data_IF_332358051957
#
_entry.id   IF_332358051957
#
_cell.length_a   1.000
_cell.length_b   1.000
_cell.length_c   1.000
_cell.angle_alpha   90.00
_cell.angle_beta   90.00
_cell.angle_gamma   90.00
#
_symmetry.space_group_name_H-M   'P 1'
#
loop_
_entity.id
_entity.type
_entity.pdbx_description
1 polymer ?
#
# COMPACT_ATOMS: atom_id res chain seq x y z
N UNK A 1 8.09 -5.26 -6.42
CA UNK A 1 9.03 -5.79 -5.96
C UNK A 1 9.83 -4.08 -4.63
N UNK A 2 10.10 -3.38 -5.25
CA UNK A 2 10.41 -2.20 -4.47
C UNK A 2 9.17 -1.66 -4.06
N UNK A 3 7.97 -1.43 -4.56
CA UNK A 3 6.80 -1.02 -4.00
C UNK A 3 6.01 -1.51 -2.48
N UNK A 4 6.43 -3.32 -2.68
CA UNK A 4 5.80 -3.88 -2.15
C UNK A 4 6.57 -3.60 -0.78
N UNK A 5 8.15 -3.47 -0.68
CA UNK A 5 9.12 -3.41 0.19
C UNK A 5 8.65 -1.94 0.73
N UNK A 6 7.77 -1.03 0.07
CA UNK A 6 8.16 0.33 0.72
C UNK A 6 6.86 -0.24 1.48
N UNK A 7 6.01 -0.34 1.19
CA UNK A 7 4.30 -0.76 1.47
C UNK A 7 4.37 -1.78 2.90
N UNK A 8 4.93 -2.97 2.78
CA UNK A 8 5.28 -3.64 4.26
C UNK A 8 6.11 -2.91 4.92
N UNK A 9 7.08 -2.21 4.62
CA UNK A 9 8.02 -1.45 5.91
C UNK A 9 7.14 -0.49 6.05
N UNK A 10 6.07 0.16 5.70
CA UNK A 10 5.34 1.72 6.22
C UNK A 10 4.46 0.73 7.65
N UNK A 11 4.04 -0.48 6.58
CA UNK A 11 2.71 -0.64 7.66
C UNK A 11 3.05 -1.89 8.93
N UNK A 12 4.50 -1.96 9.16
CA UNK A 12 5.03 -2.96 10.05
C UNK A 12 5.88 -1.09 10.97
N UNK A 13 5.92 -0.30 10.65
CA UNK A 13 6.36 0.81 10.83
C UNK A 13 8.34 0.98 11.18
N UNK A 14 8.55 -0.07 9.97
CA UNK A 14 10.23 -0.08 9.40
C UNK A 14 10.42 1.16 9.07
N UNK A 15 9.25 1.81 7.93
CA UNK A 15 9.35 2.95 7.25
C UNK A 15 8.72 4.55 7.54
N UNK A 16 8.65 5.03 7.68
CA UNK A 16 8.26 6.26 8.24
C UNK A 16 8.16 7.48 7.26
N UNK A 17 7.09 8.03 6.78
CA UNK A 17 7.30 9.16 6.05
C UNK A 17 7.48 10.66 6.62
N UNK A 18 8.17 11.16 5.90
CA UNK A 18 8.53 12.58 7.00
C UNK A 18 7.70 13.57 6.40
N UNK A 19 7.11 14.52 6.94
CA UNK A 19 6.05 15.36 6.24
C UNK A 19 6.86 16.64 6.69
N UNK A 20 7.95 16.58 7.45
CA UNK A 20 8.45 17.40 7.51
C UNK A 20 9.43 18.38 6.39
N UNK A 21 10.11 17.81 5.86
CA UNK A 21 10.93 17.99 4.74
C UNK A 21 10.27 18.01 3.73
N UNK A 22 8.98 18.01 3.20
CA UNK A 22 8.46 18.44 1.77
C UNK A 22 7.66 20.51 1.91
N UNK A 23 8.18 20.77 3.26
CA UNK A 23 8.00 22.00 3.44
C UNK A 23 9.14 23.08 3.35
N UNK A 24 10.45 22.70 3.28
CA UNK A 24 11.70 23.17 3.00
C UNK A 24 11.97 22.81 1.76
N UNK A 25 11.40 23.39 1.17
CA UNK A 25 11.61 23.14 -1.07
C UNK A 25 11.65 22.09 -1.40
N UNK A 26 10.52 21.76 -2.07
CA UNK A 26 10.78 20.51 -3.04
C UNK A 26 12.00 20.18 -4.26
N UNK A 27 12.87 19.79 -3.46
CA UNK A 27 13.96 19.22 -4.25
C UNK A 27 13.20 18.46 -5.06
N UNK A 28 13.38 18.76 -6.45
CA UNK A 28 13.23 17.85 -7.48
C UNK A 28 13.80 16.91 -7.38
N UNK A 29 12.81 15.73 -7.19
CA UNK A 29 13.81 14.54 -6.84
C UNK A 29 14.37 14.02 -8.30
N UNK A 30 15.79 13.86 -8.36
CA UNK A 30 16.36 12.84 -9.41
C UNK A 30 15.62 11.76 -9.41
N UNK A 31 14.98 11.66 -10.92
CA UNK A 31 14.17 10.13 -11.04
C UNK A 31 15.86 8.96 -11.29
N UNK A 32 16.43 9.04 -10.45
CA UNK A 32 17.44 8.03 -10.33
C UNK A 32 17.81 7.73 -8.99
N UNK A 33 17.84 6.51 -8.76
CA UNK A 33 18.47 5.76 -7.52
C UNK A 33 19.67 5.55 -7.50
N UNK A 34 20.29 5.70 -5.96
CA UNK A 34 21.53 4.77 -6.26
C UNK A 34 21.46 3.77 -4.71
N UNK A 35 22.11 2.37 -5.43
CA UNK A 35 22.60 0.98 -4.83
C UNK A 35 24.08 1.10 -4.31
N UNK A 36 24.03 1.65 -2.86
CA UNK A 36 25.35 1.21 -2.34
C UNK A 36 25.53 -0.31 -2.10
N UNK A 37 26.38 -1.38 -2.60
CA UNK A 37 26.71 -2.63 -2.24
C UNK A 37 27.79 -2.52 -1.22
N UNK A 38 27.62 -2.74 -0.03
CA UNK A 38 28.49 -2.63 1.06
C UNK A 38 29.06 -3.72 1.36
N UNK A 39 30.62 -3.67 1.09
CA UNK A 39 31.75 -5.21 1.20
C UNK A 39 32.64 -4.78 2.43
N UNK A 40 31.98 -5.25 3.55
CA UNK A 40 32.69 -5.25 4.85
C UNK A 40 32.37 -3.67 5.53
N UNK A 41 33.15 -2.35 5.80
CA UNK A 41 32.96 -1.11 6.08
C UNK A 41 33.17 -0.20 4.88
N UNK A 42 33.77 -0.72 3.53
CA UNK A 42 34.00 0.25 2.78
C UNK A 42 32.44 0.36 1.80
N UNK A 43 31.67 1.47 1.29
CA UNK A 43 31.05 1.23 0.13
C UNK A 43 31.59 0.45 -1.39
N UNK A 44 31.28 -0.64 -1.54
CA UNK A 44 31.53 -0.60 -2.63
C UNK A 44 31.10 -0.79 -4.05
N UNK A 45 30.69 -1.25 -4.99
CA UNK A 45 30.47 -0.72 -6.16
C UNK A 45 29.10 -0.09 -6.52
N UNK A 46 29.23 1.50 -6.72
CA UNK A 46 27.66 1.74 -6.72
C UNK A 46 26.71 1.59 -8.05
N UNK A 47 25.71 1.15 -7.94
CA UNK A 47 24.79 0.79 -9.27
C UNK A 47 23.91 2.16 -9.19
N UNK A 48 23.70 2.25 -10.14
CA UNK A 48 22.18 3.49 -10.35
C UNK A 48 21.28 2.93 -11.28
N UNK A 49 19.99 3.15 -11.03
CA UNK A 49 18.93 2.46 -11.57
C UNK A 49 17.52 3.93 -11.96
N UNK A 50 17.25 4.10 -13.18
CA UNK A 50 16.38 4.93 -13.65
C UNK A 50 14.97 4.70 -12.66
N UNK A 51 14.71 5.67 -12.21
CA UNK A 51 12.61 4.90 -11.70
C UNK A 51 12.41 6.31 -12.01
N UNK A 52 10.28 6.44 -12.06
CA UNK A 52 9.60 7.36 -12.11
C UNK A 52 9.79 8.58 -11.59
N UNK A 53 9.12 9.61 -11.68
CA UNK A 53 9.35 10.79 -10.73
C UNK A 53 8.67 10.61 -9.66
N UNK A 54 7.45 9.73 -9.25
CA UNK A 54 6.22 9.89 -8.48
C UNK A 54 7.14 8.55 -7.44
N UNK A 55 8.10 7.42 -7.88
CA UNK A 55 8.89 6.44 -7.07
C UNK A 55 9.68 7.35 -6.26
N UNK A 56 10.67 8.33 -7.16
CA UNK A 56 11.70 9.24 -6.72
C UNK A 56 11.13 9.99 -5.43
N UNK A 57 10.01 10.79 -5.55
CA UNK A 57 9.43 11.82 -4.53
C UNK A 57 8.54 11.13 -3.49
N UNK A 58 8.61 9.24 -3.99
CA UNK A 58 8.45 9.06 -2.23
C UNK A 58 9.57 8.55 -1.73
N UNK A 59 10.31 8.35 -2.16
CA UNK A 59 11.76 8.06 -1.46
C UNK A 59 12.65 9.23 -0.93
N UNK A 60 12.16 10.55 -1.48
CA UNK A 60 13.10 11.75 -0.76
C UNK A 60 12.20 11.81 0.74
N UNK A 61 11.26 11.64 0.78
CA UNK A 61 9.72 11.76 2.01
C UNK A 61 9.94 10.41 3.23
N UNK A 62 11.18 9.80 2.89
CA UNK A 62 10.76 7.72 3.52
C UNK A 62 12.15 8.27 4.65
N UNK A 63 11.92 7.61 5.86
CA UNK A 63 12.73 7.34 6.88
C UNK A 63 12.41 6.42 7.93
N UNK A 64 13.79 5.80 8.23
CA UNK A 64 13.72 4.51 9.30
C UNK A 64 12.42 5.06 10.43
N UNK A 65 11.91 4.24 11.24
CA UNK A 65 11.33 3.93 12.11
C UNK A 65 12.30 4.09 13.33
N UNK A 66 11.87 5.00 14.14
CA UNK A 66 12.60 5.65 15.93
C UNK A 66 12.87 4.61 16.22
N UNK A 67 12.47 3.29 16.35
CA UNK A 67 12.93 2.25 16.69
C UNK A 67 14.12 1.19 16.33
N UNK A 68 14.40 1.78 15.06
CA UNK A 68 15.46 1.19 14.10
C UNK A 68 16.83 2.10 14.60
N UNK A 69 16.69 3.32 14.93
CA UNK A 69 17.50 4.46 14.80
C UNK A 69 18.28 4.52 16.23
N UNK A 70 17.66 4.02 17.10
CA UNK A 70 18.04 4.33 18.67
C UNK A 70 17.97 2.40 19.33
N UNK A 71 17.67 1.58 18.86
CA UNK A 71 17.29 0.07 19.44
C UNK A 71 19.13 -0.57 19.75
N UNK A 72 19.42 -1.20 20.77
CA UNK A 72 20.77 -2.12 20.92
C UNK A 72 20.64 -3.16 19.57
N UNK A 73 18.89 -3.89 19.33
CA UNK A 73 18.76 -4.80 18.31
C UNK A 73 17.83 -4.36 17.05
N UNK A 74 18.62 -3.38 16.20
CA UNK A 74 17.89 -2.61 15.26
C UNK A 74 18.04 -3.83 14.00
N UNK A 75 18.97 -5.05 13.97
CA UNK A 75 18.78 -5.56 13.17
C UNK A 75 17.50 -7.11 13.16
N UNK A 76 17.10 -7.15 14.37
CA UNK A 76 16.22 -7.86 14.88
C UNK A 76 14.87 -7.47 14.63
N UNK A 77 15.06 -5.92 15.15
CA UNK A 77 13.52 -5.26 15.06
C UNK A 77 13.55 -4.87 13.82
N UNK A 78 14.25 -4.73 12.52
CA UNK A 78 14.55 -4.80 11.00
C UNK A 78 13.57 -6.38 10.51
N UNK A 79 14.32 -7.14 11.15
CA UNK A 79 13.97 -7.94 10.58
C UNK A 79 12.49 -8.97 10.58
N UNK A 80 12.11 -8.75 11.84
CA UNK A 80 10.42 -8.52 12.59
C UNK A 80 9.76 -7.78 11.43
N UNK A 81 9.48 -6.33 11.26
CA UNK A 81 9.69 -5.32 10.76
C UNK A 81 9.20 -6.03 9.32
N UNK A 82 10.01 -6.36 8.47
CA UNK A 82 10.03 -6.98 7.55
C UNK A 82 9.48 -8.20 6.93
N UNK A 83 9.43 -9.06 8.26
CA UNK A 83 9.18 -10.47 7.93
C UNK A 83 7.50 -10.56 7.07
N UNK A 84 6.66 -9.71 7.07
CA UNK A 84 5.63 -9.51 5.86
C UNK A 84 6.49 -9.76 4.52
N UNK A 85 7.59 -8.70 4.01
CA UNK A 85 7.62 -8.50 2.82
C UNK A 85 8.46 -9.79 2.48
N UNK A 86 9.43 -10.67 3.78
CA UNK A 86 10.20 -11.82 3.67
C UNK A 86 9.33 -12.69 2.65
N UNK A 87 7.93 -12.62 3.43
CA UNK A 87 6.95 -14.34 3.16
C UNK A 87 6.45 -14.15 1.80
N UNK A 88 6.02 -13.08 1.47
CA UNK A 88 6.00 -12.69 0.02
C UNK A 88 7.18 -13.12 -1.00
N UNK A 89 8.23 -12.79 -0.62
CA UNK A 89 9.43 -12.34 -1.86
C UNK A 89 10.20 -13.71 -1.62
N UNK A 90 10.17 -14.23 -0.57
CA UNK A 90 11.02 -15.41 -0.64
C UNK A 90 10.60 -16.76 -1.14
N UNK A 91 9.21 -16.62 -1.55
CA UNK A 91 8.29 -17.81 -1.94
C UNK A 91 8.32 -17.17 -3.72
N UNK A 92 8.41 -18.49 -4.31
CA UNK A 92 8.18 -18.76 -5.84
C UNK A 92 6.65 -19.33 -6.09
N UNK A 93 5.47 -18.95 -5.26
CA UNK A 93 3.77 -19.24 -5.40
C UNK A 93 3.58 -17.91 -6.03
N UNK A 94 3.23 -18.24 -7.36
CA UNK A 94 1.91 -17.41 -7.94
C UNK A 94 1.10 -17.14 -7.44
N UNK A 95 0.16 -18.09 -6.49
CA UNK A 95 -1.11 -17.44 -5.45
C UNK A 95 -0.67 -16.57 -5.20
N UNK A 96 0.59 -16.29 -4.82
CA UNK A 96 0.99 -14.71 -4.09
C UNK A 96 0.80 -13.13 -4.47
N UNK A 97 0.45 -13.56 -6.04
CA UNK A 97 0.58 -12.52 -6.79
C UNK A 97 -0.60 -11.45 -6.86
N UNK A 98 -1.46 -11.77 -6.16
CA UNK A 98 -2.72 -11.28 -5.68
C UNK A 98 -2.09 -10.12 -4.61
N UNK A 99 -1.76 -10.80 -3.38
CA UNK A 99 -1.48 -10.05 -2.37
C UNK A 99 -0.25 -9.20 -2.23
N UNK A 100 0.87 -9.56 -4.00
CA UNK A 100 1.52 -8.78 -4.22
C UNK A 100 1.16 -7.63 -4.93
N UNK A 101 0.29 -7.75 -5.97
CA UNK A 101 -0.70 -6.61 -6.91
C UNK A 101 -1.30 -5.77 -5.98
N UNK A 102 -1.91 -6.21 -4.66
CA UNK A 102 -2.58 -5.59 -3.43
C UNK A 102 -1.99 -4.42 -2.90
N UNK A 103 -0.11 -4.91 -2.40
CA UNK A 103 0.87 -4.10 -2.03
C UNK A 103 1.15 -3.00 -3.07
N UNK A 104 1.49 -3.59 -4.53
CA UNK A 104 1.42 -2.41 -4.96
C UNK A 104 0.74 -1.38 -5.78
N UNK A 105 -0.53 -1.80 -5.82
CA UNK A 105 -1.82 -0.42 -5.72
C UNK A 105 -2.43 0.02 -4.49
N UNK A 106 -1.50 -0.33 -3.63
CA UNK A 106 -1.62 0.41 -2.29
C UNK A 106 -0.80 1.43 -2.19
N UNK A 107 0.34 1.11 -2.52
CA UNK A 107 1.90 2.43 -2.75
C UNK A 107 1.35 2.95 -4.10
N UNK A 108 0.92 2.55 -5.13
CA UNK A 108 0.46 3.67 -6.42
C UNK A 108 -0.33 4.58 -5.72
N UNK A 109 -1.38 4.19 -4.97
CA UNK A 109 -2.09 5.25 -4.43
C UNK A 109 -1.60 6.56 -3.84
N UNK A 110 -0.80 5.64 -2.18
CA UNK A 110 0.24 6.36 -1.78
C UNK A 110 0.80 7.83 -2.28
N UNK A 111 1.44 7.04 -3.64
CA UNK A 111 2.71 7.93 -4.46
C UNK A 111 1.65 9.09 -5.41
N UNK A 112 0.12 8.87 -5.51
CA UNK A 112 -0.76 9.48 -6.81
C UNK A 112 -0.72 10.92 -6.26
N UNK A 113 -0.96 11.89 -7.13
CA UNK A 113 -1.37 13.27 -6.81
C UNK A 113 -2.71 14.00 -6.93
N UNK A 114 -3.50 12.85 -7.71
CA UNK A 114 -4.65 13.06 -8.47
C UNK A 114 -5.82 12.46 -6.76
N UNK A 115 -6.08 13.04 -6.16
CA UNK A 115 -6.96 12.33 -4.81
C UNK A 115 -8.30 11.15 -5.53
N UNK A 116 -9.03 11.92 -6.55
CA UNK A 116 -9.85 10.59 -7.50
C UNK A 116 -9.27 9.47 -8.11
N UNK A 117 -7.97 9.40 -8.92
CA UNK A 117 -7.27 8.50 -8.54
C UNK A 117 -6.74 7.78 -8.03
N UNK A 118 -6.63 8.34 -6.77
CA UNK A 118 -6.31 7.23 -5.44
C UNK A 118 -7.66 6.38 -5.13
N UNK A 119 -8.70 6.81 -5.26
CA UNK A 119 -10.17 5.93 -5.02
C UNK A 119 -9.66 4.60 -6.29
N UNK A 120 -9.86 5.47 -7.55
CA UNK A 120 -9.50 4.22 -8.40
C UNK A 120 -8.61 2.69 -8.01
N UNK A 121 -7.27 3.54 -7.53
CA UNK A 121 -6.06 2.55 -7.13
C UNK A 121 -6.38 1.39 -6.09
N UNK A 122 -7.04 2.13 -4.88
CA UNK A 122 -7.85 1.36 -3.84
C UNK A 122 -8.65 0.30 -4.10
N UNK A 123 -9.40 0.86 -5.27
CA UNK A 123 -10.38 -0.44 -5.91
C UNK A 123 -9.80 -1.32 -6.48
N UNK A 124 -8.92 -1.00 -7.23
CA UNK A 124 -7.86 -2.30 -7.98
C UNK A 124 -7.33 -3.01 -6.63
N UNK A 125 -6.74 -2.52 -5.66
CA UNK A 125 -5.79 -2.99 -4.69
C UNK A 125 -7.11 -3.88 -4.15
N UNK A 126 -8.16 -3.62 -3.83
CA UNK A 126 -9.07 -4.58 -3.22
C UNK A 126 -9.49 -5.59 -3.88
N UNK A 127 -9.83 -5.10 -5.52
CA UNK A 127 -10.55 -6.23 -6.38
C UNK A 127 -8.93 -7.55 -6.61
N UNK A 128 -7.80 -6.98 -6.28
CA UNK A 128 -6.49 -7.82 -6.53
C UNK A 128 -7.05 -9.09 -5.32
N UNK A 129 -7.37 -8.80 -4.42
CA UNK A 129 -7.45 -9.47 -2.94
C UNK A 129 -9.01 -10.06 -3.00
N UNK A 130 -10.03 -9.51 -3.06
CA UNK A 130 -11.24 -9.88 -2.93
C UNK A 130 -11.73 -10.48 -4.61
N UNK A 131 -11.32 -9.78 -5.27
CA UNK A 131 -11.60 -10.41 -6.71
C UNK A 131 -11.73 -11.80 -7.27
N UNK A 132 -13.02 -12.36 -7.90
CA UNK A 132 -13.09 -13.57 -8.92
C UNK A 132 -13.04 -13.55 -10.23
N UNK A 133 -12.40 -14.14 -10.82
CA UNK A 133 -12.14 -14.21 -12.18
C UNK A 133 -13.66 -14.35 -13.44
N UNK A 134 -14.95 -14.63 -12.65
CA UNK A 134 -15.79 -15.21 -12.91
C UNK A 134 -17.22 -14.91 -12.60
N UNK A 135 -17.19 -13.61 -11.77
CA UNK A 135 -18.16 -13.33 -11.20
C UNK A 135 -19.23 -12.36 -12.20
N UNK A 136 -20.40 -13.56 -12.71
CA UNK A 136 -21.51 -12.71 -13.67
C UNK A 136 -22.73 -11.75 -12.87
N UNK A 137 -22.19 -11.79 -11.80
CA UNK A 137 -23.13 -11.07 -10.31
C UNK A 137 -22.18 -9.94 -10.15
N UNK A 138 -23.49 -8.57 -9.42
CA UNK A 138 -23.01 -7.54 -9.50
C UNK A 138 -21.28 -7.74 -8.59
N UNK A 139 -20.65 -7.46 -9.06
CA UNK A 139 -19.14 -7.41 -8.75
C UNK A 139 -19.15 -5.91 -7.37
N UNK A 140 -19.30 -4.96 -7.57
CA UNK A 140 -19.63 -4.11 -6.31
C UNK A 140 -19.98 -5.21 -4.69
N UNK A 141 -21.36 -5.61 -4.73
CA UNK A 141 -22.34 -6.29 -3.67
C UNK A 141 -20.89 -7.40 -3.17
N UNK A 142 -20.65 -8.47 -3.80
CA UNK A 142 -19.74 -9.67 -3.85
C UNK A 142 -18.26 -8.71 -3.08
N UNK A 143 -17.76 -7.87 -3.48
CA UNK A 143 -16.24 -7.20 -2.97
C UNK A 143 -17.07 -6.65 -2.00
N UNK A 144 -18.08 -6.11 -1.55
CA UNK A 144 -18.11 -5.50 -0.35
C UNK A 144 -18.97 -5.86 0.61
N UNK A 145 -18.94 -7.35 0.83
CA UNK A 145 -19.73 -8.79 1.42
C UNK A 145 -18.17 -9.60 1.85
N UNK A 146 -17.31 -9.67 0.85
CA UNK A 146 -15.84 -10.22 1.06
C UNK A 146 -14.93 -9.37 2.08
N UNK A 147 -15.11 -7.89 1.29
CA UNK A 147 -14.26 -7.22 2.24
C UNK A 147 -15.01 -7.15 3.68
N UNK A 148 -16.17 -7.01 4.21
CA UNK A 148 -16.49 -7.20 5.48
C UNK A 148 -16.75 -8.43 6.32
N UNK A 149 -16.79 -9.51 5.56
CA UNK A 149 -16.43 -10.79 6.57
C UNK A 149 -14.90 -11.25 6.37
N UNK A 150 -14.24 -10.14 5.89
CA UNK A 150 -12.86 -10.62 6.10
C UNK A 150 -12.73 -9.88 7.46
N UNK A 151 -12.44 -8.64 7.63
CA UNK A 151 -12.28 -7.71 8.14
C UNK A 151 -12.98 -7.25 9.60
N UNK A 152 -14.15 -7.37 9.57
CA UNK A 152 -15.32 -6.99 10.60
C UNK A 152 -14.56 -8.33 11.55
N UNK A 153 -14.93 -7.71 12.98
CA UNK A 153 -14.92 -7.88 14.43
C UNK A 153 -16.32 -8.54 14.44
N UNK A 154 -17.21 -7.49 14.19
CA UNK A 154 -19.00 -8.10 14.58
C UNK A 154 -19.69 -7.66 13.49
N UNK A 155 -21.19 -8.09 14.00
CA UNK A 155 -22.24 -7.68 13.31
C UNK A 155 -22.57 -6.28 12.71
N UNK A 156 -21.82 -5.22 13.78
CA UNK A 156 -22.40 -3.63 13.50
C UNK A 156 -21.23 -3.34 12.44
N UNK A 157 -20.24 -3.13 12.45
CA UNK A 157 -18.90 -3.66 12.17
C UNK A 157 -18.99 -4.23 10.33
N UNK A 158 -19.66 -5.26 10.21
CA UNK A 158 -19.72 -5.81 9.26
C UNK A 158 -20.82 -4.63 8.40
N UNK A 159 -21.84 -4.81 9.01
CA UNK A 159 -22.81 -4.09 8.21
C UNK A 159 -22.14 -2.33 8.28
N UNK A 160 -21.30 -1.76 8.62
CA UNK A 160 -20.51 -0.30 8.54
C UNK A 160 -19.66 -0.77 7.07
N UNK A 161 -19.16 -1.51 7.62
CA UNK A 161 -18.04 -2.46 6.19
C UNK A 161 -18.71 -2.18 4.70
N UNK A 162 -19.97 -3.35 4.64
CA UNK A 162 -20.80 -3.07 3.99
C UNK A 162 -20.91 -2.05 2.66
N UNK A 163 -21.71 -1.27 3.76
CA UNK A 163 -22.15 0.11 3.34
C UNK A 163 -21.21 1.05 2.95
N UNK A 164 -19.96 0.91 3.40
CA UNK A 164 -18.88 1.98 3.12
C UNK A 164 -17.98 1.78 1.90
N UNK A 165 -17.95 0.35 1.82
CA UNK A 165 -17.33 -0.30 0.51
C UNK A 165 -18.59 -0.07 -0.65
N UNK A 166 -19.81 -0.39 -0.48
CA UNK A 166 -20.36 -0.21 -1.20
C UNK A 166 -20.38 1.76 -2.18
N UNK A 167 -20.14 2.46 -0.97
CA UNK A 167 -20.17 4.04 -1.74
C UNK A 167 -19.08 4.22 -2.00
N UNK A 168 -17.92 3.16 -1.49
CA UNK A 168 -16.71 3.42 -2.29
C UNK A 168 -16.80 3.15 -3.64
N UNK A 169 -17.56 2.03 -4.09
CA UNK A 169 -17.41 1.70 -5.75
C UNK A 169 -17.91 2.53 -6.37
N UNK A 170 -19.22 3.33 -5.69
CA UNK A 170 -20.02 4.40 -6.68
C UNK A 170 -18.84 5.37 -6.92
N UNK A 171 -18.39 5.75 -5.56
CA UNK A 171 -17.36 7.21 -6.41
C UNK A 171 -16.66 6.63 -7.25
N UNK A 172 -15.77 5.34 -6.86
CA UNK A 172 -14.82 4.73 -8.06
C UNK A 172 -15.78 4.58 -9.69
N UNK A 173 -16.63 4.39 -9.74
CA UNK A 173 -18.05 4.55 -11.01
C UNK A 173 -17.84 5.78 -11.51
N UNK A 174 -17.93 6.79 -10.46
CA UNK A 174 -18.53 7.93 -10.78
C UNK A 174 -17.11 8.73 -10.97
N UNK A 175 -15.78 8.38 -10.76
CA UNK A 175 -14.75 8.83 -11.81
C UNK A 175 -14.32 8.20 -12.41
N UNK A 176 -14.58 6.98 -13.03
CA UNK A 176 -13.85 6.21 -14.27
C UNK A 176 -15.46 6.84 -15.30
N UNK A 177 -15.99 7.15 -15.09
CA UNK A 177 -17.05 7.20 -16.17
C UNK A 177 -17.24 8.92 -16.48
N UNK A 178 -16.25 9.58 -15.93
CA UNK A 178 -16.04 11.27 -16.18
C UNK A 178 -16.74 11.86 -15.34
N UNK A 179 -17.75 11.41 -14.62
CA UNK A 179 -18.72 12.36 -13.85
C UNK A 179 -18.17 13.01 -12.74
N UNK A 180 -17.13 12.32 -12.09
CA UNK A 180 -16.31 13.32 -10.79
C UNK A 180 -15.25 13.26 -11.22
N UNK A 181 -14.53 14.40 -10.99
CA UNK A 181 -12.87 14.66 -11.14
C UNK A 181 -11.88 15.55 -9.67
N UNK A 182 -13.23 15.72 -8.94
CA UNK A 182 -12.55 16.31 -7.20
C UNK A 182 -13.93 15.62 -6.42
N UNK A 183 -13.00 14.84 -5.30
CA UNK A 183 -13.42 14.35 -4.16
C UNK A 183 -14.19 15.20 -3.34
N UNK A 184 -15.19 15.32 -2.84
CA UNK A 184 -16.40 16.22 -1.72
C UNK A 184 -15.42 15.36 -0.48
N UNK A 185 -15.80 16.54 0.77
CA UNK A 185 -15.14 15.92 1.88
C UNK A 185 -15.93 14.55 2.34
N UNK A 186 -17.10 14.14 1.76
CA UNK A 186 -17.68 12.66 1.78
C UNK A 186 -16.64 11.65 1.56
N UNK A 187 -16.62 11.56 -0.14
CA UNK A 187 -15.77 10.82 -0.92
C UNK A 187 -14.04 10.59 -0.46
N UNK A 188 -13.54 11.99 0.23
CA UNK A 188 -12.27 11.97 0.89
C UNK A 188 -12.10 11.14 2.38
N UNK A 189 -13.88 10.67 3.48
CA UNK A 189 -13.64 10.27 4.35
C UNK A 189 -13.38 8.51 3.71
N UNK A 190 -14.39 8.72 2.71
CA UNK A 190 -14.39 7.27 2.01
C UNK A 190 -13.00 6.64 1.20
N UNK A 191 -12.25 7.65 0.75
CA UNK A 191 -11.05 7.20 0.49
C UNK A 191 -10.32 6.79 1.78
N UNK A 192 -10.48 7.43 2.82
CA UNK A 192 -9.45 7.06 4.23
C UNK A 192 -9.74 6.07 4.24
N UNK A 193 -11.04 5.44 4.76
CA UNK A 193 -11.62 4.19 4.87
C UNK A 193 -11.15 3.06 4.01
N UNK A 194 -11.11 3.37 2.50
CA UNK A 194 -10.54 2.50 1.57
C UNK A 194 -9.38 2.26 1.97
N UNK A 195 -8.63 3.22 1.91
CA UNK A 195 -7.36 2.99 2.33
C UNK A 195 -7.02 2.12 3.50
N UNK A 196 -7.75 2.56 4.44
CA UNK A 196 -7.97 1.84 6.19
C UNK A 196 -8.01 -0.41 5.77
N UNK A 197 -9.06 -0.05 5.11
CA UNK A 197 -9.64 -1.38 4.79
C UNK A 197 -8.58 -1.97 3.90
N UNK A 198 -7.91 -1.66 2.64
CA UNK A 198 -6.79 -1.99 1.63
C UNK A 198 -5.39 -2.33 2.76
N UNK A 199 -5.19 -1.67 3.24
CA UNK A 199 -4.00 -2.04 4.48
C UNK A 199 -4.26 -2.89 5.30
N UNK A 200 -5.29 -3.46 5.87
CA UNK A 200 -5.74 -4.25 6.40
C UNK A 200 -6.14 -5.52 6.26
N UNK A 201 -6.70 -5.54 4.76
CA UNK A 201 -6.75 -6.81 3.85
C UNK A 201 -5.57 -7.27 3.73
N UNK A 202 -4.66 -6.50 3.35
CA UNK A 202 -2.98 -7.21 3.19
C UNK A 202 -2.64 -7.76 3.87
N UNK A 203 -2.56 -6.65 5.10
CA UNK A 203 -2.12 -7.26 6.49
C UNK A 203 -2.31 -9.09 6.89
N UNK A 204 -3.87 -9.09 7.09
CA UNK A 204 -4.45 -9.87 7.33
C UNK A 204 -3.75 -11.31 6.28
N UNK A 205 -4.27 -11.37 4.87
CA UNK A 205 -3.79 -12.35 3.90
C UNK A 205 -2.40 -12.11 4.09
N UNK A 206 -1.46 -11.73 4.63
CA UNK A 206 0.21 -11.99 4.71
C UNK A 206 0.23 -12.81 5.89
N UNK A 207 -0.30 -12.39 6.59
CA UNK A 207 -0.65 -13.26 8.47
C UNK A 207 -1.16 -14.70 8.66
N UNK A 208 -2.20 -14.84 7.27
CA UNK A 208 -2.78 -16.14 6.82
C UNK A 208 -1.26 -17.02 6.13
N UNK A 209 -0.32 -16.45 5.80
CA UNK A 209 0.89 -17.28 5.45
C UNK A 209 1.78 -17.88 6.19
N UNK A 210 2.04 -19.20 5.79
CA UNK A 210 2.57 -19.59 7.09
C UNK A 210 4.34 -19.07 7.06
N UNK A 211 4.84 -19.26 8.39
CA UNK A 211 5.98 -18.55 8.40
C UNK A 211 6.78 -19.59 7.34
#
# INVERSE_FOLDING_TARGET
>A
MFKVFVERGKSSNVLMTNFFLGWWGEREAKPIIYIHEIEGVDPGRVISYSVSKDIAQVLTTLQLGHDLEVGTNAQEAFANGMRGFLKLTSRRDVSLARVIAACEWSFDSDSEHVSAMKVVKVCIGLESIYGEDNSEGGLTKSLSDRCAYSLANDVFERKRIMKNCRELYKVRSSIVHGVKRKLSAADSDLLKFGMEILTGSIDKEVTLLPD
#
